data_IF_484846214639
#
_entry.id   IF_484846214639
#
_cell.length_a   1.000
_cell.length_b   1.000
_cell.length_c   1.000
_cell.angle_alpha   90.00
_cell.angle_beta   90.00
_cell.angle_gamma   90.00
#
_symmetry.space_group_name_H-M   'P 1'
#
loop_
_entity.id
_entity.type
_entity.pdbx_description
1 polymer ?
#
# COMPACT_ATOMS: atom_id res chain seq x y z
N UNK A 1 -32.31 -14.78 -0.90
CA UNK A 1 -31.21 -14.65 -1.05
C UNK A 1 -31.64 -13.29 -0.13
N UNK A 2 -30.64 -13.12 0.93
CA UNK A 2 -31.04 -11.75 1.43
C UNK A 2 -29.87 -10.62 1.19
N UNK A 3 -29.94 -9.47 1.20
CA UNK A 3 -29.26 -8.41 1.11
C UNK A 3 -27.63 -8.78 1.51
N UNK A 4 -28.35 -8.41 2.88
CA UNK A 4 -26.90 -8.85 3.38
C UNK A 4 -25.79 -9.67 3.82
N UNK A 5 -26.02 -10.91 3.10
CA UNK A 5 -25.60 -12.08 2.81
C UNK A 5 -24.28 -11.79 1.49
N UNK A 6 -25.32 -11.07 0.44
CA UNK A 6 -24.44 -10.78 -0.51
C UNK A 6 -23.71 -9.54 -0.90
N UNK A 7 -24.01 -8.70 0.31
CA UNK A 7 -22.83 -7.45 1.18
C UNK A 7 -21.81 -8.30 1.50
N UNK A 8 -22.06 -9.17 2.30
CA UNK A 8 -20.86 -9.62 3.07
C UNK A 8 -19.92 -10.66 2.43
N UNK A 9 -20.68 -10.78 1.21
CA UNK A 9 -19.57 -11.70 0.29
C UNK A 9 -18.77 -10.86 -0.45
N UNK A 10 -19.60 -9.56 -1.44
CA UNK A 10 -19.06 -8.73 -1.60
C UNK A 10 -17.53 -8.25 -0.90
N UNK A 11 -18.13 -7.79 0.18
CA UNK A 11 -16.86 -7.20 1.27
C UNK A 11 -15.89 -7.87 1.38
N UNK A 12 -15.94 -9.44 1.83
CA UNK A 12 -15.04 -10.22 1.69
C UNK A 12 -14.12 -10.40 0.68
N UNK A 13 -14.46 -10.65 -0.96
CA UNK A 13 -13.99 -10.89 -2.10
C UNK A 13 -13.22 -9.55 -2.80
N UNK A 14 -13.96 -8.35 -1.98
CA UNK A 14 -12.72 -7.28 -2.00
C UNK A 14 -12.11 -6.93 -1.19
N UNK A 15 -12.26 -7.71 -0.17
CA UNK A 15 -11.06 -7.42 1.06
C UNK A 15 -9.81 -8.75 0.57
N UNK A 16 -10.02 -9.95 -0.07
CA UNK A 16 -8.88 -10.80 -0.48
C UNK A 16 -8.35 -9.80 -1.51
N UNK A 17 -9.10 -9.42 -2.68
CA UNK A 17 -8.42 -8.69 -4.01
C UNK A 17 -7.22 -7.86 -3.37
N UNK A 18 -7.72 -6.77 -1.98
CA UNK A 18 -6.82 -5.76 -1.63
C UNK A 18 -5.67 -6.82 -1.22
N UNK A 19 -6.08 -7.60 -0.66
CA UNK A 19 -4.88 -8.48 0.07
C UNK A 19 -3.65 -9.16 -0.62
N UNK A 20 -4.54 -9.74 -1.77
CA UNK A 20 -3.72 -10.03 -3.15
C UNK A 20 -2.86 -9.18 -3.93
N UNK A 21 -3.47 -7.79 -3.99
CA UNK A 21 -2.72 -6.39 -4.39
C UNK A 21 -1.72 -6.01 -3.56
N UNK A 22 -1.57 -6.13 -2.26
CA UNK A 22 -0.32 -5.75 -1.63
C UNK A 22 0.63 -7.00 -1.31
N UNK A 23 0.39 -8.05 -1.47
CA UNK A 23 1.20 -9.14 -1.71
C UNK A 23 2.06 -9.21 -3.15
N UNK A 24 0.63 -8.91 -4.19
CA UNK A 24 1.47 -8.96 -5.28
C UNK A 24 2.91 -7.17 -5.30
N UNK A 25 2.08 -6.60 -4.84
CA UNK A 25 3.02 -5.28 -5.02
C UNK A 25 4.37 -5.24 -4.59
N UNK A 26 4.52 -6.49 -2.89
CA UNK A 26 5.73 -6.63 -2.39
C UNK A 26 6.48 -7.49 -3.25
N UNK A 27 5.74 -8.36 -3.85
CA UNK A 27 6.48 -9.52 -4.88
C UNK A 27 7.19 -8.65 -5.71
N UNK A 28 6.24 -7.79 -6.51
CA UNK A 28 6.81 -6.89 -7.70
C UNK A 28 8.39 -5.91 -7.05
N UNK A 29 8.07 -5.31 -6.21
CA UNK A 29 9.30 -4.97 -5.56
C UNK A 29 9.96 -5.47 -5.19
N UNK A 30 10.36 -6.94 -4.54
CA UNK A 30 11.69 -8.00 -4.34
C UNK A 30 12.00 -8.10 -5.53
N UNK A 31 11.24 -8.30 -6.53
CA UNK A 31 11.59 -8.42 -8.28
C UNK A 31 12.02 -7.40 -8.60
N UNK A 32 11.97 -6.05 -9.03
CA UNK A 32 12.24 -5.41 -9.00
C UNK A 32 13.38 -4.65 -8.42
N UNK A 33 14.26 -5.28 -7.38
CA UNK A 33 14.82 -5.13 -6.29
C UNK A 33 16.37 -5.84 -7.10
N UNK A 34 15.58 -7.34 -7.65
CA UNK A 34 16.90 -8.50 -7.61
C UNK A 34 17.25 -7.94 -9.19
N UNK A 35 15.89 -7.30 -10.30
CA UNK A 35 16.09 -7.18 -11.91
C UNK A 35 15.45 -5.71 -12.10
N UNK A 36 16.15 -4.97 -11.62
CA UNK A 36 15.75 -3.27 -11.94
C UNK A 36 15.30 -3.17 -13.26
N UNK A 37 13.76 -2.55 -12.80
CA UNK A 37 13.22 -1.73 -14.51
C UNK A 37 12.16 -2.87 -14.65
N UNK A 38 12.21 -4.11 -14.78
CA UNK A 38 11.32 -5.42 -14.70
C UNK A 38 9.69 -4.60 -14.56
N UNK A 39 9.63 -4.00 -13.49
CA UNK A 39 8.12 -3.71 -12.76
C UNK A 39 7.92 -2.51 -12.55
N UNK A 40 9.05 -1.62 -12.23
CA UNK A 40 8.87 0.09 -11.94
C UNK A 40 8.30 0.33 -10.89
N UNK A 41 8.11 -0.47 -9.75
CA UNK A 41 7.19 -0.22 -8.91
C UNK A 41 8.38 0.72 -7.46
N UNK A 42 9.11 -0.11 -7.58
CA UNK A 42 9.86 0.68 -6.91
C UNK A 42 10.25 2.65 -7.50
N UNK A 43 9.93 2.78 -8.43
CA UNK A 43 10.08 3.86 -8.92
C UNK A 43 8.58 4.77 -8.48
N UNK A 44 7.66 4.28 -8.42
CA UNK A 44 6.32 4.47 -7.27
C UNK A 44 6.57 4.85 -5.91
N UNK A 45 7.29 3.71 -5.35
CA UNK A 45 7.24 3.41 -3.86
C UNK A 45 8.35 5.06 -3.46
N UNK A 46 9.70 4.90 -3.94
CA UNK A 46 10.20 6.08 -4.64
C UNK A 46 9.77 7.58 -4.30
N UNK A 47 8.94 7.53 -4.89
CA UNK A 47 8.03 8.96 -6.25
C UNK A 47 7.36 9.52 -4.15
N UNK A 48 6.31 7.91 -3.84
CA UNK A 48 6.12 8.75 -3.00
C UNK A 48 6.71 8.53 -1.47
N UNK A 49 8.16 8.12 -0.91
CA UNK A 49 8.95 8.80 0.32
C UNK A 49 9.34 9.94 -0.53
N UNK A 50 9.67 9.95 -1.50
CA UNK A 50 10.11 11.43 -1.98
C UNK A 50 9.09 12.64 -1.55
N UNK A 51 8.37 12.58 -1.70
CA UNK A 51 7.32 13.63 -0.93
C UNK A 51 7.08 13.66 0.32
N UNK A 52 7.08 12.43 0.74
CA UNK A 52 7.87 13.03 2.23
C UNK A 52 8.31 13.69 2.66
N UNK A 53 10.04 12.95 2.05
CA UNK A 53 11.53 13.60 2.20
C UNK A 53 11.59 15.25 1.38
N UNK A 54 11.29 15.57 0.54
CA UNK A 54 11.04 16.47 0.00
C UNK A 54 10.26 17.60 1.36
N UNK A 55 9.30 16.86 1.65
CA UNK A 55 8.61 18.12 3.08
C UNK A 55 9.31 17.89 4.28
N UNK A 56 10.80 17.27 4.19
CA UNK A 56 11.36 17.33 5.26
C UNK A 56 11.01 17.02 6.20
N UNK A 57 11.42 17.75 7.56
CA UNK A 57 10.74 17.26 8.71
C UNK A 57 9.39 17.70 9.24
N UNK A 58 8.75 18.46 8.40
CA UNK A 58 6.91 18.67 8.31
C UNK A 58 6.66 16.92 7.66
N UNK A 59 6.93 16.10 6.60
CA UNK A 59 6.62 15.20 6.06
C UNK A 59 7.22 13.84 7.35
N UNK A 60 7.94 14.30 8.12
CA UNK A 60 8.38 13.10 9.00
C UNK A 60 7.30 13.34 10.06
N UNK A 61 6.90 14.01 10.51
CA UNK A 61 6.13 14.86 11.89
C UNK A 61 4.58 14.49 11.00
N UNK A 62 4.05 14.62 10.20
CA UNK A 62 2.71 14.11 9.46
C UNK A 62 3.14 12.41 9.52
N UNK A 63 4.19 12.34 9.21
CA UNK A 63 3.80 10.62 9.32
C UNK A 63 3.83 9.95 10.38
N UNK A 64 5.06 10.26 11.54
CA UNK A 64 4.60 9.96 13.20
C UNK A 64 2.92 10.08 13.50
N UNK A 65 2.60 11.06 13.21
CA UNK A 65 1.26 11.48 13.44
C UNK A 65 0.48 10.38 12.75
N UNK A 66 0.12 10.68 11.64
CA UNK A 66 -0.92 8.75 10.73
C UNK A 66 -0.42 7.48 11.19
N UNK A 67 0.85 7.42 11.57
CA UNK A 67 1.60 6.14 12.27
C UNK A 67 0.69 5.62 13.40
N UNK A 68 0.91 6.41 14.15
CA UNK A 68 0.41 7.08 15.82
C UNK A 68 -1.00 6.67 15.71
N UNK A 69 -1.86 7.00 14.93
CA UNK A 69 -3.43 7.36 14.78
C UNK A 69 -3.66 6.17 14.20
N UNK A 70 -3.04 5.41 13.51
CA UNK A 70 -3.26 3.57 12.79
C UNK A 70 -3.00 2.73 13.75
N UNK A 71 -2.34 3.06 14.58
CA UNK A 71 -1.41 2.20 15.53
C UNK A 71 -2.53 2.08 17.01
N UNK A 72 -2.44 2.77 17.31
CA UNK A 72 -4.02 2.72 17.92
C UNK A 72 -5.43 2.63 17.81
#
# INVERSE_FOLDING_TARGET
MNLDSISATLSNVVGALVKLGISLVLLALVVDVLAPGTTDIVAGVVGVINQFVDAGLAGLVAFIVVVAIITE
#
